data_IF_125220015416
#
_entry.id   IF_125220015416
#
_cell.length_a   1.000
_cell.length_b   1.000
_cell.length_c   1.000
_cell.angle_alpha   90.00
_cell.angle_beta   90.00
_cell.angle_gamma   90.00
#
_symmetry.space_group_name_H-M   'P 1'
#
loop_
_entity.id
_entity.type
_entity.pdbx_description
1 polymer ?
#
# COMPACT_ATOMS: atom_id res chain seq x y z
N UNK A 1 -6.83 -35.47 1.48
CA UNK A 1 -6.61 -34.13 1.63
C UNK A 1 -5.66 -33.30 0.29
N UNK A 2 -6.14 -32.67 -0.43
CA UNK A 2 -5.45 -32.39 -2.09
C UNK A 2 -4.79 -31.36 -1.18
N UNK A 3 -3.16 -31.33 -1.29
CA UNK A 3 -3.17 -30.12 -1.30
C UNK A 3 -2.98 -29.22 -2.00
N UNK A 4 -3.01 -27.52 -2.30
CA UNK A 4 -3.67 -26.96 -3.44
C UNK A 4 -1.86 -26.67 -4.21
N UNK A 5 -2.02 -27.13 -5.57
CA UNK A 5 -0.89 -26.88 -6.39
C UNK A 5 -0.51 -25.40 -6.33
N UNK A 6 0.69 -25.10 -5.86
CA UNK A 6 1.24 -23.68 -5.88
C UNK A 6 1.87 -23.34 -7.33
N UNK A 7 0.66 -22.23 -7.68
CA UNK A 7 1.68 -22.02 -9.28
C UNK A 7 2.30 -20.63 -8.87
N UNK A 8 3.66 -20.90 -9.84
CA UNK A 8 4.82 -19.67 -9.53
C UNK A 8 4.56 -19.13 -11.15
N UNK A 9 4.43 -17.63 -10.83
CA UNK A 9 3.97 -16.78 -12.22
C UNK A 9 5.13 -15.99 -11.95
N UNK A 10 6.37 -16.10 -13.06
CA UNK A 10 7.33 -15.01 -13.51
C UNK A 10 7.40 -14.02 -14.13
N UNK A 11 7.48 -12.47 -14.12
CA UNK A 11 7.31 -11.57 -15.07
C UNK A 11 8.50 -11.03 -15.23
N UNK A 12 8.14 -10.07 -16.71
CA UNK A 12 9.63 -9.28 -16.74
C UNK A 12 9.13 -7.75 -16.73
N UNK A 13 10.81 -8.03 -16.53
CA UNK A 13 11.01 -5.91 -15.92
C UNK A 13 10.54 -5.03 -17.30
N UNK A 14 10.64 -4.15 -17.71
CA UNK A 14 11.01 -3.06 -18.64
C UNK A 14 12.23 -3.85 -19.77
N UNK A 15 11.87 -3.41 -20.78
CA UNK A 15 10.79 -3.07 -21.67
C UNK A 15 9.27 -3.24 -21.74
N UNK A 16 9.23 -5.25 -21.13
CA UNK A 16 8.37 -5.26 -21.69
C UNK A 16 6.91 -4.88 -20.36
N UNK A 17 5.68 -5.28 -21.09
CA UNK A 17 4.53 -4.09 -20.60
C UNK A 17 4.22 -4.72 -18.75
N UNK A 18 4.96 -5.57 -18.47
CA UNK A 18 4.08 -6.32 -16.90
C UNK A 18 5.37 -5.27 -16.02
N UNK A 19 6.52 -4.11 -16.38
CA UNK A 19 6.84 -3.40 -16.00
C UNK A 19 6.86 -3.90 -14.16
N UNK A 20 7.34 -5.36 -14.14
CA UNK A 20 7.69 -5.69 -12.80
C UNK A 20 8.88 -5.30 -11.67
N UNK A 21 9.08 -5.10 -11.01
CA UNK A 21 9.73 -4.47 -9.58
C UNK A 21 9.96 -5.70 -8.52
N UNK A 22 11.34 -6.05 -8.48
CA UNK A 22 11.76 -6.89 -7.24
C UNK A 22 12.23 -6.82 -5.99
N UNK A 23 12.05 -5.19 -5.94
CA UNK A 23 12.39 -4.47 -4.82
C UNK A 23 11.61 -3.51 -4.58
N UNK A 24 11.68 -2.75 -3.33
CA UNK A 24 10.68 -1.48 -3.19
C UNK A 24 11.62 -0.18 -3.93
N UNK A 25 12.71 -0.32 -4.36
CA UNK A 25 13.54 0.85 -4.85
C UNK A 25 13.31 1.45 -6.10
N UNK A 26 12.02 0.61 -7.35
CA UNK A 26 11.18 1.55 -7.89
C UNK A 26 10.13 1.54 -7.54
N UNK A 27 9.96 1.72 -5.84
CA UNK A 27 8.37 2.31 -5.46
C UNK A 27 9.14 3.55 -5.01
N UNK A 28 8.26 4.70 -5.23
CA UNK A 28 8.25 5.98 -4.11
C UNK A 28 8.54 5.34 -2.84
N UNK A 29 7.81 4.89 -2.20
CA UNK A 29 7.64 4.07 -0.81
C UNK A 29 8.88 3.47 -0.45
N UNK A 30 9.97 3.16 -1.14
CA UNK A 30 11.56 2.56 -0.32
C UNK A 30 11.68 3.51 0.55
N UNK A 31 11.66 4.83 0.41
CA UNK A 31 12.73 5.49 1.45
C UNK A 31 11.96 5.44 3.02
N UNK A 32 10.32 5.42 2.68
CA UNK A 32 9.04 5.02 3.70
C UNK A 32 9.51 3.73 4.85
N UNK A 33 9.52 2.81 3.73
CA UNK A 33 9.80 1.52 4.38
C UNK A 33 10.78 1.03 4.75
N UNK A 34 12.32 1.74 4.70
CA UNK A 34 12.88 1.79 5.27
C UNK A 34 13.74 0.50 5.81
N UNK A 35 13.27 -0.91 5.16
CA UNK A 35 13.49 -2.48 5.38
C UNK A 35 12.83 -2.57 6.35
N UNK A 36 11.45 -2.59 6.96
CA UNK A 36 10.80 -2.83 7.78
C UNK A 36 9.95 -3.68 6.84
N UNK A 37 9.44 -3.86 5.67
CA UNK A 37 9.44 -5.26 4.90
C UNK A 37 10.28 -5.72 4.10
N UNK A 38 10.07 -6.90 4.27
CA UNK A 38 10.76 -7.86 3.42
C UNK A 38 9.87 -7.72 1.93
N UNK A 39 10.57 -7.94 1.33
CA UNK A 39 10.13 -7.84 -0.32
C UNK A 39 9.94 -8.80 -0.32
N UNK A 40 8.81 -9.67 -0.23
CA UNK A 40 8.45 -11.52 -0.61
C UNK A 40 8.25 -11.68 -1.73
N UNK A 41 8.82 -12.76 -1.92
CA UNK A 41 8.38 -13.78 -3.06
C UNK A 41 6.79 -13.85 -3.21
N UNK A 42 5.82 -13.24 -2.31
CA UNK A 42 4.61 -13.79 -2.09
C UNK A 42 3.71 -12.07 -2.76
N UNK A 43 3.75 -12.59 -4.22
CA UNK A 43 3.19 -11.54 -5.20
C UNK A 43 2.05 -10.87 -4.73
N UNK A 44 1.27 -11.57 -4.08
CA UNK A 44 -0.41 -10.89 -3.70
C UNK A 44 0.06 -9.85 -2.50
N UNK A 45 0.75 -10.56 -1.73
CA UNK A 45 1.47 -9.79 -0.27
C UNK A 45 2.30 -7.95 -0.69
N UNK A 46 2.82 -8.31 -1.29
CA UNK A 46 3.89 -6.96 -2.02
C UNK A 46 2.82 -6.20 -2.89
N UNK A 47 1.72 -6.73 -3.53
CA UNK A 47 1.09 -5.53 -4.17
C UNK A 47 0.22 -4.78 -3.28
N UNK A 48 -0.73 -5.49 -2.38
CA UNK A 48 -1.64 -5.39 -0.76
C UNK A 48 -0.58 -4.47 -0.43
N UNK A 49 0.43 -4.87 0.27
CA UNK A 49 1.57 -3.92 1.22
C UNK A 49 1.61 -2.80 0.80
N UNK A 50 2.05 -2.73 -0.48
CA UNK A 50 1.91 -1.45 -0.99
C UNK A 50 0.84 -0.61 -1.17
N UNK A 51 -0.03 -1.05 -1.31
CA UNK A 51 -1.41 -0.66 -1.73
C UNK A 51 -1.64 0.06 -0.13
N UNK A 52 -1.35 -0.58 1.10
CA UNK A 52 -1.65 -0.07 2.31
C UNK A 52 -0.69 0.84 2.71
N UNK A 53 0.41 0.93 2.51
CA UNK A 53 1.46 2.18 2.68
C UNK A 53 1.06 3.31 2.25
N UNK A 54 0.74 3.28 0.73
CA UNK A 54 0.40 4.49 0.25
C UNK A 54 -1.02 5.13 0.79
N UNK A 55 -1.93 4.44 1.25
CA UNK A 55 -2.74 4.98 1.41
C UNK A 55 -2.80 5.54 3.10
N UNK A 56 -1.66 4.67 3.95
CA UNK A 56 -1.26 5.04 5.00
C UNK A 56 -0.81 6.69 4.96
N UNK A 57 0.02 6.49 3.84
CA UNK A 57 1.06 7.77 4.07
C UNK A 57 -0.08 8.70 3.14
N UNK A 58 -1.08 8.80 2.45
CA UNK A 58 -2.07 9.47 1.92
C UNK A 58 -2.61 10.14 3.34
N UNK A 59 -3.34 9.31 4.35
CA UNK A 59 -4.22 9.58 5.51
C UNK A 59 -3.02 10.69 6.17
N UNK A 60 -1.73 9.97 6.36
CA UNK A 60 -0.77 11.23 7.28
C UNK A 60 -0.98 12.40 6.52
N UNK A 61 -0.69 12.32 5.16
CA UNK A 61 -0.64 13.84 4.84
C UNK A 61 -1.60 14.61 4.90
N UNK A 62 -2.84 14.01 4.36
CA UNK A 62 -4.25 14.68 4.49
C UNK A 62 -4.96 15.00 5.72
N UNK A 63 -5.05 13.58 6.60
CA UNK A 63 -6.04 14.34 7.69
C UNK A 63 -4.67 14.12 9.02
N UNK A 64 -3.39 14.47 9.20
CA UNK A 64 -2.32 14.38 10.22
C UNK A 64 -2.70 13.26 10.98
N UNK A 65 -2.76 11.99 10.62
CA UNK A 65 -3.66 10.57 11.44
C UNK A 65 -3.02 9.47 10.63
N UNK A 66 -3.14 7.94 11.45
CA UNK A 66 -2.91 6.96 11.19
C UNK A 66 -3.99 6.44 10.86
N UNK A 67 -4.39 5.84 10.33
CA UNK A 67 -5.69 5.06 9.89
C UNK A 67 -5.96 3.83 10.91
N UNK A 68 -6.65 3.29 11.40
CA UNK A 68 -6.58 2.35 12.29
C UNK A 68 -6.14 0.73 11.41
N UNK A 69 -7.18 0.58 10.11
CA UNK A 69 -7.14 -0.54 9.67
C UNK A 69 -5.67 -0.67 8.37
N UNK A 70 -4.89 0.57 8.42
CA UNK A 70 -3.85 0.44 7.53
C UNK A 70 -2.59 1.18 8.19
N UNK A 71 -2.42 0.88 9.67
CA UNK A 71 -0.97 0.90 10.62
C UNK A 71 -0.04 -0.58 10.17
N UNK A 72 0.42 -0.19 9.30
CA UNK A 72 1.83 -1.01 8.21
C UNK A 72 2.56 -1.21 9.29
N UNK A 73 2.87 0.95 9.15
CA UNK A 73 4.61 1.65 9.41
C UNK A 73 4.10 2.22 10.76
N UNK A 74 5.04 2.33 11.49
CA UNK A 74 4.89 3.35 13.03
C UNK A 74 5.59 4.24 12.04
N UNK A 75 4.87 5.29 11.89
CA UNK A 75 4.79 6.78 11.92
C UNK A 75 5.17 8.11 12.45
N UNK A 76 4.64 7.69 14.08
CA UNK A 76 4.72 9.07 14.80
C UNK A 76 3.29 9.53 15.22
N UNK A 77 2.54 8.89 13.69
CA UNK A 77 0.86 9.78 13.77
C UNK A 77 -0.01 9.24 15.00
N UNK A 78 -0.82 9.84 15.63
CA UNK A 78 -2.00 9.26 16.52
C UNK A 78 -3.08 8.45 15.38
N UNK A 79 -3.69 7.62 15.84
CA UNK A 79 -4.69 6.86 15.08
C UNK A 79 -5.73 8.14 14.91
N UNK A 80 -6.27 7.77 13.71
CA UNK A 80 -7.25 8.75 13.43
C UNK A 80 -8.94 8.15 14.09
N UNK A 81 -9.41 9.24 14.39
CA UNK A 81 -10.71 9.13 15.67
C UNK A 81 -11.54 8.60 14.41
N UNK A 82 -12.20 7.72 14.01
CA UNK A 82 -13.31 6.95 12.85
C UNK A 82 -14.59 7.26 13.76
N UNK A 83 -14.82 7.36 14.78
CA UNK A 83 -15.99 8.37 15.23
C UNK A 83 -17.09 9.30 13.94
N UNK A 84 -18.39 9.22 13.94
CA UNK A 84 -18.68 9.60 12.39
C UNK A 84 -18.93 11.70 12.58
N UNK A 85 -18.83 11.47 13.58
CA UNK A 85 -18.81 13.24 14.43
C UNK A 85 -17.71 13.42 14.18
N UNK A 86 -16.75 13.20 13.95
CA UNK A 86 -15.17 13.63 13.87
C UNK A 86 -14.67 14.48 12.57
N UNK A 87 -13.81 15.45 12.33
CA UNK A 87 -13.16 15.40 11.36
C UNK A 87 -11.97 14.80 10.72
N UNK A 88 -11.69 13.87 11.57
CA UNK A 88 -11.00 12.67 11.17
C UNK A 88 -11.56 11.97 9.97
N UNK A 89 -12.72 11.39 10.76
CA UNK A 89 -13.79 10.80 9.88
C UNK A 89 -13.92 10.89 8.44
N UNK A 90 -14.76 12.17 8.69
CA UNK A 90 -15.00 13.24 7.22
C UNK A 90 -13.71 13.02 6.25
N UNK A 91 -12.51 12.91 6.95
CA UNK A 91 -11.11 12.79 5.84
C UNK A 91 -10.57 12.00 5.47
N UNK A 92 -10.77 10.87 6.60
CA UNK A 92 -10.67 9.62 5.91
C UNK A 92 -11.46 8.89 4.64
N UNK A 93 -13.06 9.20 5.23
CA UNK A 93 -14.00 8.67 4.30
C UNK A 93 -13.67 9.38 2.66
N UNK A 94 -13.77 10.74 2.59
CA UNK A 94 -13.47 11.49 1.43
C UNK A 94 -11.66 10.86 0.84
N UNK A 95 -10.83 10.36 1.74
CA UNK A 95 -9.17 9.84 1.42
C UNK A 95 -9.84 8.75 0.58
N UNK A 96 -10.68 7.74 1.34
CA UNK A 96 -11.03 6.64 0.60
C UNK A 96 -11.84 6.75 -1.05
N UNK A 97 -12.70 7.46 -0.67
CA UNK A 97 -13.33 8.24 -2.12
C UNK A 97 -12.42 8.87 -3.14
N UNK A 98 -11.33 9.06 -2.97
CA UNK A 98 -10.57 9.63 -3.78
C UNK A 98 -9.93 8.24 -4.62
N UNK A 99 -9.10 7.35 -3.81
CA UNK A 99 -8.86 5.85 -4.21
C UNK A 99 -9.92 5.07 -5.09
N UNK A 100 -11.13 5.00 -4.82
CA UNK A 100 -11.85 4.05 -4.94
C UNK A 100 -12.99 5.17 -6.59
N UNK A 101 -12.91 6.08 -6.29
CA UNK A 101 -13.24 6.93 -7.76
C UNK A 101 -12.06 6.70 -8.47
N UNK A 102 -10.53 6.48 -8.42
CA UNK A 102 -9.60 6.58 -9.20
C UNK A 102 -8.86 8.09 -9.55
N UNK A 103 -9.48 9.02 -8.67
CA UNK A 103 -8.59 10.35 -8.63
C UNK A 103 -7.37 10.04 -8.12
N UNK A 104 -6.67 9.46 -6.86
CA UNK A 104 -5.72 9.25 -6.84
C UNK A 104 -5.22 7.76 -7.27
N UNK A 105 -3.77 7.08 -7.66
CA UNK A 105 -3.15 6.15 -7.43
C UNK A 105 -2.52 5.37 -6.98
N UNK A 106 -1.78 4.52 -6.30
CA UNK A 106 -0.57 4.05 -6.40
C UNK A 106 0.29 3.54 -7.13
N UNK A 107 1.40 4.02 -6.84
CA UNK A 107 2.59 3.80 -8.05
C UNK A 107 3.15 2.40 -7.66
N UNK A 108 2.33 1.69 -7.42
CA UNK A 108 3.01 0.03 -7.11
C UNK A 108 3.08 -1.06 -8.11
N UNK A 109 4.01 -1.32 -8.41
CA UNK A 109 4.20 -1.88 -9.60
C UNK A 109 3.94 -3.09 -9.23
N UNK A 110 3.95 -4.43 -9.95
CA UNK A 110 3.91 -5.55 -9.73
C UNK A 110 5.22 -6.72 -8.94
N UNK A 111 5.05 -7.71 -8.53
CA UNK A 111 6.20 -8.32 -8.35
C UNK A 111 6.85 -9.17 -9.19
N UNK A 112 8.10 -9.14 -9.81
CA UNK A 112 9.00 -9.93 -11.42
C UNK A 112 8.86 -11.82 -10.59
#
# INVERSE_FOLDING_TARGET
>A
MRQPKRVHISRQRLPYATNCSSSWERTWYSQQVNGAYIYSSEMDLVLQRCQRICLQLTFEEKCNCSHPSYIDLDTGYSPCNLTSSSESYRCATDTLYEFESRQRECSCNMDC
#
